data_IF_747929825701
#
_entry.id   IF_747929825701
#
_cell.length_a   1.000
_cell.length_b   1.000
_cell.length_c   1.000
_cell.angle_alpha   90.00
_cell.angle_beta   90.00
_cell.angle_gamma   90.00
#
_symmetry.space_group_name_H-M   'P 1'
#
loop_
_entity.id
_entity.type
_entity.pdbx_description
1 polymer ?
#
# COMPACT_ATOMS: atom_id res chain seq x y z
N UNK A 1 -7.18 4.90 -26.86
CA UNK A 1 -7.50 3.67 -26.31
C UNK A 1 -7.05 3.06 -26.69
N UNK A 2 -6.97 1.75 -26.56
CA UNK A 2 -6.12 0.73 -26.62
C UNK A 2 -7.13 -0.72 -25.95
N UNK A 3 -6.93 -1.79 -27.16
CA UNK A 3 -7.04 -3.22 -26.32
C UNK A 3 -6.39 -3.81 -25.64
N UNK A 4 -6.90 -4.07 -24.15
CA UNK A 4 -6.09 -5.10 -23.53
C UNK A 4 -7.10 -6.25 -22.98
N UNK A 5 -6.52 -7.52 -22.55
CA UNK A 5 -6.99 -8.45 -21.76
C UNK A 5 -7.05 -8.07 -19.93
N UNK A 6 -8.63 -7.79 -19.58
CA UNK A 6 -8.69 -7.17 -18.50
C UNK A 6 -9.45 -8.13 -17.48
N UNK A 7 -9.33 -8.77 -15.98
CA UNK A 7 -10.21 -9.62 -15.47
C UNK A 7 -11.65 -8.54 -15.25
N UNK A 8 -12.93 -8.85 -15.70
CA UNK A 8 -14.14 -8.42 -15.55
C UNK A 8 -14.57 -9.27 -15.04
N UNK A 9 -16.40 -8.75 -14.56
CA UNK A 9 -17.47 -9.35 -13.90
C UNK A 9 -18.56 -10.06 -15.06
N UNK A 10 -17.77 -10.77 -15.64
CA UNK A 10 -18.89 -11.40 -16.29
C UNK A 10 -20.71 -11.90 -15.94
N UNK A 11 -21.55 -11.46 -16.18
CA UNK A 11 -22.73 -12.04 -15.96
C UNK A 11 -23.46 -13.08 -17.06
N UNK A 12 -23.28 -14.30 -17.43
CA UNK A 12 -24.37 -15.01 -18.35
C UNK A 12 -25.64 -14.80 -17.89
N UNK A 13 -26.17 -14.73 -16.99
CA UNK A 13 -27.77 -14.12 -17.34
C UNK A 13 -28.25 -12.94 -17.90
N UNK A 14 -27.02 -11.85 -17.80
CA UNK A 14 -27.42 -10.42 -18.13
C UNK A 14 -26.67 -10.85 -19.71
N UNK A 15 -25.78 -11.54 -20.09
CA UNK A 15 -25.09 -11.31 -21.60
C UNK A 15 -23.89 -10.32 -21.45
N UNK A 16 -23.66 -9.67 -20.08
CA UNK A 16 -23.14 -8.23 -20.23
C UNK A 16 -21.76 -8.42 -19.20
N UNK A 17 -20.66 -7.43 -19.35
CA UNK A 17 -20.03 -7.70 -18.14
C UNK A 17 -20.58 -6.26 -17.26
N UNK A 18 -20.21 -6.52 -15.91
CA UNK A 18 -20.78 -5.65 -14.84
C UNK A 18 -19.76 -4.43 -14.82
N UNK A 19 -19.86 -3.64 -13.80
CA UNK A 19 -19.01 -2.74 -13.02
C UNK A 19 -19.37 -3.37 -11.50
N UNK A 20 -18.11 -2.79 -10.50
CA UNK A 20 -17.71 -3.37 -9.64
C UNK A 20 -19.40 -3.26 -8.85
N UNK A 21 -20.02 -1.98 -9.31
CA UNK A 21 -20.86 -1.30 -8.26
C UNK A 21 -21.98 -2.14 -8.39
N UNK A 22 -22.32 -2.88 -9.90
CA UNK A 22 -23.79 -3.80 -10.08
C UNK A 22 -23.83 -5.03 -9.88
N UNK A 23 -22.24 -5.80 -8.88
CA UNK A 23 -21.96 -7.12 -8.20
C UNK A 23 -22.51 -6.63 -6.91
N UNK A 24 -23.48 -7.64 -6.44
CA UNK A 24 -23.67 -7.69 -4.86
C UNK A 24 -22.54 -8.15 -3.91
N UNK A 25 -22.59 -8.45 -2.90
CA UNK A 25 -21.83 -8.67 -1.49
C UNK A 25 -21.78 -10.25 -2.08
N UNK A 26 -22.95 -11.11 -2.15
CA UNK A 26 -23.32 -12.15 -2.56
C UNK A 26 -22.57 -13.27 -3.73
N UNK A 27 -21.66 -12.03 -4.74
CA UNK A 27 -20.99 -11.87 -6.24
C UNK A 27 -22.47 -12.11 -7.44
N UNK A 28 -23.39 -11.46 -6.81
CA UNK A 28 -24.65 -11.68 -7.93
C UNK A 28 -24.94 -10.34 -8.37
N UNK A 29 -25.15 -10.13 -9.63
CA UNK A 29 -25.71 -8.95 -10.49
C UNK A 29 -27.12 -8.44 -9.44
N UNK A 30 -27.01 -7.36 -9.55
CA UNK A 30 -28.03 -6.20 -8.87
C UNK A 30 -28.98 -6.48 -9.68
N UNK A 31 -29.07 -6.09 -10.57
CA UNK A 31 -30.21 -6.72 -11.77
C UNK A 31 -30.64 -8.12 -12.11
N UNK A 32 -31.17 -8.49 -11.60
CA UNK A 32 -31.94 -10.16 -12.44
C UNK A 32 -31.32 -11.27 -10.86
N UNK A 33 -30.80 -10.70 -10.25
CA UNK A 33 -29.63 -11.21 -9.31
C UNK A 33 -28.90 -12.76 -9.42
N UNK A 34 -28.22 -12.79 -10.94
CA UNK A 34 -27.49 -13.51 -11.62
C UNK A 34 -26.27 -13.67 -11.01
N UNK A 35 -25.83 -14.91 -11.56
CA UNK A 35 -24.55 -15.23 -10.46
C UNK A 35 -23.25 -14.59 -11.51
N UNK A 36 -22.00 -14.13 -11.21
CA UNK A 36 -21.38 -13.13 -11.61
C UNK A 36 -19.82 -14.00 -11.68
N UNK A 37 -19.45 -13.90 -12.45
CA UNK A 37 -17.91 -14.70 -12.62
C UNK A 37 -16.80 -13.90 -13.24
N UNK A 38 -15.45 -13.70 -12.22
CA UNK A 38 -14.29 -12.88 -13.16
C UNK A 38 -14.19 -13.65 -13.67
N UNK A 39 -13.58 -13.25 -15.29
CA UNK A 39 -13.39 -13.59 -16.49
C UNK A 39 -12.16 -13.18 -17.08
N UNK A 40 -11.34 -13.17 -17.96
CA UNK A 40 -10.28 -12.40 -18.21
C UNK A 40 -11.18 -12.08 -20.10
N UNK A 41 -11.41 -10.96 -20.55
CA UNK A 41 -11.89 -10.47 -21.91
C UNK A 41 -11.30 -9.68 -22.24
N UNK A 42 -10.88 -8.92 -23.55
CA UNK A 42 -10.80 -8.44 -24.80
C UNK A 42 -11.58 -6.97 -23.80
N UNK A 43 -11.04 -5.89 -23.47
CA UNK A 43 -11.55 -4.82 -23.39
C UNK A 43 -11.22 -3.92 -24.07
N UNK A 44 -11.43 -2.55 -24.37
CA UNK A 44 -11.26 -1.22 -24.40
C UNK A 44 -10.89 -0.59 -23.19
N UNK A 45 -9.73 -0.21 -22.70
CA UNK A 45 -8.91 0.45 -22.24
C UNK A 45 -8.93 2.32 -22.19
N UNK A 46 -8.77 3.17 -21.82
CA UNK A 46 -8.51 4.78 -21.91
C UNK A 46 -7.21 4.89 -21.20
N UNK A 47 -5.56 5.50 -22.21
CA UNK A 47 -4.83 6.26 -21.05
C UNK A 47 -5.22 6.68 -20.18
N UNK A 48 -5.96 6.49 -19.36
CA UNK A 48 -6.78 8.30 -18.28
C UNK A 48 -5.41 9.32 -17.83
N UNK A 49 -4.45 7.95 -17.46
CA UNK A 49 -3.52 8.52 -16.38
C UNK A 49 -2.29 9.57 -17.26
N UNK A 50 -1.89 8.88 -18.68
CA UNK A 50 -1.39 9.39 -19.53
C UNK A 50 -1.36 10.82 -19.89
N UNK A 51 -2.79 11.51 -19.09
CA UNK A 51 -2.82 12.82 -19.16
C UNK A 51 -3.11 13.62 -17.93
N UNK A 52 -2.28 13.02 -17.15
CA UNK A 52 -2.59 13.08 -15.69
C UNK A 52 -2.29 14.66 -15.22
N UNK A 53 -1.07 14.79 -15.65
CA UNK A 53 -0.05 16.33 -15.68
C UNK A 53 -0.35 16.96 -16.44
N UNK A 54 -0.97 17.03 -17.74
CA UNK A 54 -1.28 17.66 -18.40
C UNK A 54 -2.77 18.23 -17.28
N UNK A 55 -3.45 17.45 -17.24
CA UNK A 55 -4.69 17.98 -16.63
C UNK A 55 -4.48 18.89 -15.71
N UNK A 56 -3.63 18.50 -14.57
CA UNK A 56 -3.17 19.82 -13.70
C UNK A 56 -2.30 21.53 -14.56
N UNK A 57 -1.44 21.28 -15.29
CA UNK A 57 -1.21 22.19 -15.78
C UNK A 57 -1.87 22.84 -15.87
N UNK A 58 -2.58 22.50 -17.04
CA UNK A 58 -3.91 23.50 -17.85
C UNK A 58 -5.31 23.62 -17.04
N UNK A 59 -5.01 23.31 -15.46
CA UNK A 59 -5.94 24.54 -15.14
C UNK A 59 -5.61 25.53 -14.10
N UNK A 60 -4.40 25.96 -14.66
CA UNK A 60 -3.46 27.49 -14.47
C UNK A 60 -3.88 28.31 -15.92
N UNK A 61 -4.59 27.57 -17.12
CA UNK A 61 -4.94 28.44 -18.22
C UNK A 61 -6.54 28.82 -18.21
N UNK A 62 -7.22 28.25 -17.33
CA UNK A 62 -8.73 28.14 -17.48
C UNK A 62 -9.20 28.72 -16.27
N UNK A 63 -10.40 30.26 -16.41
CA UNK A 63 -10.91 30.95 -15.27
C UNK A 63 -11.40 30.22 -14.81
N UNK A 64 -11.17 29.30 -14.05
CA UNK A 64 -12.40 28.87 -12.87
C UNK A 64 -12.12 28.82 -11.15
N UNK A 65 -12.29 29.09 -10.51
CA UNK A 65 -12.45 29.31 -9.17
C UNK A 65 -11.44 28.78 -8.77
N UNK A 66 -10.75 29.60 -7.78
CA UNK A 66 -9.21 28.01 -6.63
C UNK A 66 -9.75 27.13 -6.41
N UNK A 67 -11.23 27.29 -5.46
CA UNK A 67 -11.46 26.06 -4.50
C UNK A 67 -12.15 25.16 -6.04
N UNK A 68 -12.58 25.20 -7.07
CA UNK A 68 -12.90 23.79 -8.20
C UNK A 68 -11.18 23.05 -8.62
N UNK A 69 -10.45 24.11 -8.55
CA UNK A 69 -9.46 24.19 -9.39
C UNK A 69 -8.56 22.83 -8.42
N UNK A 70 -8.42 23.45 -6.85
CA UNK A 70 -7.91 22.28 -5.94
C UNK A 70 -8.74 21.49 -6.03
N UNK A 71 -10.07 21.15 -5.78
CA UNK A 71 -11.18 20.09 -6.10
C UNK A 71 -10.03 18.96 -7.18
N UNK A 72 -9.52 19.77 -8.33
CA UNK A 72 -8.90 18.78 -9.46
C UNK A 72 -7.94 18.25 -9.21
N UNK A 73 -6.92 19.32 -8.98
CA UNK A 73 -5.65 18.63 -8.48
C UNK A 73 -5.63 17.81 -7.48
N UNK A 74 -6.25 17.95 -6.02
CA UNK A 74 -6.74 16.48 -5.38
C UNK A 74 -7.20 15.11 -5.78
N UNK A 75 -7.82 15.85 -6.53
CA UNK A 75 -8.42 14.32 -7.35
C UNK A 75 -7.68 13.67 -7.88
N UNK A 76 -7.05 14.60 -9.20
CA UNK A 76 -6.31 14.14 -9.92
C UNK A 76 -4.74 13.17 -8.82
N UNK A 77 -4.34 13.31 -7.54
CA UNK A 77 -3.61 13.28 -6.85
C UNK A 77 -1.91 13.59 -7.07
N UNK A 78 -1.73 13.99 -7.80
CA UNK A 78 0.12 13.32 -7.98
C UNK A 78 0.45 13.74 -6.75
N UNK A 79 1.23 12.29 -6.31
CA UNK A 79 2.01 12.44 -5.04
C UNK A 79 3.32 12.23 -5.47
N UNK A 80 4.69 12.65 -4.86
CA UNK A 80 5.79 12.53 -5.46
C UNK A 80 6.72 11.14 -3.95
N UNK A 81 7.06 10.24 -4.17
CA UNK A 81 7.56 9.49 -3.49
C UNK A 81 8.91 8.87 -4.32
N UNK A 82 9.60 7.68 -3.41
CA UNK A 82 10.41 6.66 -3.83
C UNK A 82 10.35 5.87 -3.41
N UNK A 83 11.20 4.73 -4.57
CA UNK A 83 10.37 3.30 -4.49
C UNK A 83 11.82 2.82 -4.37
N UNK A 84 11.76 2.59 -2.82
CA UNK A 84 12.66 1.34 -2.15
C UNK A 84 12.89 -0.14 -2.28
N UNK A 85 13.88 -0.32 -2.63
CA UNK A 85 14.26 -2.21 -2.84
C UNK A 85 14.17 -2.43 -1.38
N UNK A 86 13.93 -3.97 -1.13
CA UNK A 86 13.84 -4.74 -0.05
C UNK A 86 14.75 -5.51 -0.18
N UNK A 87 16.19 -6.47 -0.07
CA UNK A 87 16.73 -7.66 -0.18
C UNK A 87 15.97 -8.84 0.65
N UNK A 88 15.24 -9.77 0.15
CA UNK A 88 14.43 -10.87 0.75
C UNK A 88 15.71 -11.99 1.62
N UNK A 89 15.08 -12.02 2.61
CA UNK A 89 16.76 -12.73 3.46
C UNK A 89 16.87 -13.91 3.08
N UNK A 90 18.09 -14.67 2.66
CA UNK A 90 18.22 -15.97 2.19
C UNK A 90 17.84 -16.26 0.72
N UNK A 91 17.42 -15.23 0.29
CA UNK A 91 17.12 -14.73 -1.37
C UNK A 91 18.10 -14.32 -2.20
N UNK A 92 17.66 -14.33 -3.52
CA UNK A 92 18.09 -13.85 -4.71
C UNK A 92 17.17 -12.30 -5.05
N UNK A 93 15.83 -12.51 -4.32
CA UNK A 93 14.41 -11.42 -4.63
C UNK A 93 14.52 -10.62 -4.22
N UNK A 94 13.88 -9.85 -4.84
CA UNK A 94 13.71 -8.11 -4.05
C UNK A 94 12.19 -7.43 -4.05
N UNK A 95 12.11 -6.65 -3.32
CA UNK A 95 10.51 -6.21 -3.08
C UNK A 95 10.99 -4.73 -3.27
N UNK A 96 10.18 -4.39 -4.33
CA UNK A 96 9.59 -2.88 -4.11
C UNK A 96 8.57 -2.47 -3.79
N UNK A 97 8.96 -1.29 -3.08
CA UNK A 97 7.99 -0.43 -2.19
C UNK A 97 7.77 0.95 -2.62
N UNK A 98 6.42 1.43 -3.32
CA UNK A 98 6.26 2.91 -3.62
C UNK A 98 5.89 3.71 -2.03
N UNK A 99 6.69 4.32 -1.86
CA UNK A 99 6.33 5.59 -0.34
C UNK A 99 6.25 6.92 -0.66
N UNK A 100 5.56 7.38 -0.45
CA UNK A 100 5.52 9.15 0.40
C UNK A 100 6.48 9.05 1.78
N UNK A 101 6.63 8.72 2.12
CA UNK A 101 7.09 8.62 3.71
C UNK A 101 8.47 7.59 3.99
N UNK A 102 9.37 8.33 3.17
CA UNK A 102 10.81 8.04 3.39
C UNK A 102 10.93 8.27 4.11
N UNK A 103 11.17 9.46 5.68
CA UNK A 103 11.19 9.79 6.74
C UNK A 103 10.73 8.61 7.56
N UNK A 104 9.97 7.87 7.09
CA UNK A 104 9.78 6.68 7.76
C UNK A 104 10.07 5.67 8.35
N UNK A 105 11.38 5.27 7.34
CA UNK A 105 11.97 3.91 7.12
C UNK A 105 12.45 3.34 8.18
N UNK A 106 13.27 4.20 9.03
CA UNK A 106 14.08 3.68 9.87
C UNK A 106 12.81 2.88 11.11
N UNK A 107 11.90 3.15 11.04
CA UNK A 107 10.67 2.01 11.53
C UNK A 107 10.18 1.30 11.13
N UNK A 108 10.38 0.48 9.76
CA UNK A 108 9.63 -0.11 9.11
C UNK A 108 9.42 -1.51 9.84
N UNK A 109 8.40 -1.82 10.61
CA UNK A 109 8.66 -3.11 10.92
C UNK A 109 7.85 -4.38 10.41
N UNK A 110 7.60 -4.18 9.24
CA UNK A 110 7.06 -5.05 8.15
C UNK A 110 6.70 -5.08 6.75
N UNK A 111 6.85 -5.66 5.64
CA UNK A 111 6.40 -5.54 4.45
C UNK A 111 5.05 -6.46 4.14
N UNK A 112 4.07 -6.07 3.67
CA UNK A 112 3.02 -6.39 3.31
C UNK A 112 2.92 -6.59 1.57
N UNK A 113 2.94 -7.68 1.04
CA UNK A 113 1.98 -8.09 -0.34
C UNK A 113 1.16 -8.41 -0.59
N UNK A 114 0.08 -7.54 -1.82
CA UNK A 114 -0.67 -8.50 -2.03
C UNK A 114 -0.79 -9.78 -2.10
N UNK A 115 -2.17 -10.80 -1.81
CA UNK A 115 -2.06 -11.80 -1.82
C UNK A 115 -1.58 -12.82 -3.23
N UNK A 116 -1.98 -11.21 -4.41
CA UNK A 116 -1.86 -12.54 -5.86
C UNK A 116 -0.70 -11.96 -5.95
N UNK A 117 0.10 -11.25 -5.56
CA UNK A 117 1.60 -11.05 -5.91
C UNK A 117 2.43 -12.43 -5.87
N UNK A 118 2.94 -12.75 -7.56
CA UNK A 118 3.83 -13.76 -7.76
C UNK A 118 4.73 -13.55 -6.74
N UNK A 119 5.47 -13.39 -6.32
CA UNK A 119 6.60 -13.41 -5.40
C UNK A 119 6.22 -14.03 -4.04
N UNK A 120 5.09 -14.35 -3.45
CA UNK A 120 4.08 -14.83 -2.30
C UNK A 120 4.59 -16.02 -2.62
N UNK A 121 4.40 -16.99 -3.94
CA UNK A 121 4.58 -18.53 -3.64
C UNK A 121 6.21 -18.84 -3.90
N UNK A 122 6.73 -17.92 -4.40
CA UNK A 122 8.54 -18.15 -3.80
C UNK A 122 9.11 -17.73 -2.90
N UNK A 123 8.86 -17.11 -1.97
CA UNK A 123 9.22 -16.50 -0.95
C UNK A 123 8.32 -17.44 0.54
N UNK A 124 7.22 -17.63 0.11
CA UNK A 124 6.51 -18.54 1.30
C UNK A 124 7.27 -19.96 1.87
N UNK A 125 7.97 -19.74 3.36
CA UNK A 125 8.13 -20.86 3.55
C UNK A 125 7.29 -22.57 3.65
N UNK A 126 7.92 -23.52 3.69
CA UNK A 126 6.79 -25.01 3.78
C UNK A 126 6.44 -24.94 4.93
N UNK A 127 6.62 -24.17 6.02
CA UNK A 127 5.72 -24.16 7.10
C UNK A 127 4.68 -22.95 6.90
N UNK A 128 4.50 -22.62 6.20
CA UNK A 128 3.55 -21.45 6.29
C UNK A 128 2.77 -21.40 4.66
N UNK A 129 2.97 -22.66 3.85
CA UNK A 129 2.28 -22.93 2.79
C UNK A 129 0.55 -22.89 3.01
N UNK A 130 0.44 -24.28 3.97
CA UNK A 130 -1.09 -23.93 4.07
C UNK A 130 -2.06 -23.00 4.36
N UNK A 131 -1.28 -22.06 4.85
CA UNK A 131 -2.00 -20.87 5.83
C UNK A 131 -2.20 -19.06 4.60
N UNK A 132 -1.30 -20.00 3.86
CA UNK A 132 -0.76 -18.64 2.50
C UNK A 132 -1.74 -19.22 1.48
N UNK A 133 -1.82 -20.25 0.99
CA UNK A 133 -3.00 -20.81 0.71
C UNK A 133 -4.34 -20.67 0.80
N UNK A 134 -4.72 -21.00 1.65
CA UNK A 134 -6.09 -20.63 2.17
C UNK A 134 -6.48 -19.19 2.06
N UNK A 135 -5.50 -18.28 2.56
CA UNK A 135 -6.04 -16.50 2.93
C UNK A 135 -5.98 -16.55 1.36
N UNK A 136 -5.11 -16.25 0.45
CA UNK A 136 -5.07 -16.62 -0.86
C UNK A 136 -6.40 -16.55 -1.72
N UNK A 137 -7.02 -18.16 -1.22
CA UNK A 137 -8.38 -18.21 -1.75
C UNK A 137 -9.52 -17.56 -1.04
N UNK A 138 -9.48 -17.09 0.52
CA UNK A 138 -10.22 -16.06 0.77
C UNK A 138 -10.04 -15.19 0.36
N UNK A 139 -8.79 -14.46 0.40
CA UNK A 139 -8.93 -12.78 -0.30
C UNK A 139 -9.38 -12.81 -2.10
N UNK A 140 -9.19 -13.80 -2.67
CA UNK A 140 -9.70 -13.78 -4.84
C UNK A 140 -11.17 -13.64 -4.22
N UNK A 141 -11.99 -14.04 -3.03
CA UNK A 141 -13.37 -13.87 -3.26
C UNK A 141 -13.71 -12.95 -2.98
N UNK A 142 -13.20 -12.09 -2.63
CA UNK A 142 -13.72 -10.83 -2.14
C UNK A 142 -13.54 -9.41 -3.00
N UNK A 143 -14.21 -8.52 -3.47
CA UNK A 143 -13.73 -7.54 -4.07
C UNK A 143 -12.86 -6.57 -3.99
N UNK A 144 -11.99 -5.35 -4.98
CA UNK A 144 -11.17 -4.75 -4.45
C UNK A 144 -11.98 -3.54 -3.45
N UNK A 145 -12.97 -3.24 -3.04
CA UNK A 145 -13.94 -2.30 -2.35
C UNK A 145 -14.19 -2.99 -1.06
N UNK A 146 -14.23 -4.14 -1.24
CA UNK A 146 -14.72 -4.52 0.27
C UNK A 146 -13.33 -4.81 0.77
N UNK A 147 -11.94 -5.03 0.23
CA UNK A 147 -10.55 -5.26 0.66
C UNK A 147 -10.26 -4.10 0.99
N UNK A 148 -10.56 -2.37 0.12
CA UNK A 148 -10.22 -1.36 0.59
C UNK A 148 -10.50 -0.57 1.82
N UNK A 149 -12.01 -0.69 2.27
CA UNK A 149 -12.77 -0.17 3.10
C UNK A 149 -11.83 -0.12 4.47
N UNK A 150 -12.24 1.06 5.15
CA UNK A 150 -11.48 1.87 6.40
C UNK A 150 -12.12 1.02 7.26
N UNK A 151 -12.98 0.80 7.55
CA UNK A 151 -14.48 0.41 8.84
C UNK A 151 -13.76 -1.10 8.67
N UNK A 152 -12.76 -1.84 7.85
CA UNK A 152 -12.32 -3.51 7.99
C UNK A 152 -11.44 -3.38 8.92
N UNK A 153 -11.63 -4.78 10.00
CA UNK A 153 -10.42 -5.53 10.67
C UNK A 153 -9.29 -5.72 9.54
N UNK A 154 -7.95 -5.10 9.39
CA UNK A 154 -6.60 -5.22 8.42
C UNK A 154 -6.87 -6.97 8.76
N UNK A 155 -6.70 -7.71 7.79
CA UNK A 155 -6.24 -9.00 7.83
C UNK A 155 -5.02 -9.72 7.53
N UNK A 156 -4.13 -10.33 7.75
CA UNK A 156 -2.84 -11.18 6.70
C UNK A 156 -2.30 -12.46 7.48
N UNK A 157 -1.48 -12.57 6.61
CA UNK A 157 -1.32 -14.29 7.04
C UNK A 157 0.29 -13.59 6.77
N UNK A 158 1.69 -14.18 7.90
CA UNK A 158 3.14 -14.65 7.96
C UNK A 158 3.32 -15.33 6.68
N UNK A 159 4.29 -15.18 5.83
CA UNK A 159 4.69 -15.80 4.74
C UNK A 159 6.07 -16.90 5.47
N UNK A 160 6.74 -16.12 6.10
CA UNK A 160 7.80 -17.50 7.08
C UNK A 160 8.82 -16.57 6.45
N UNK A 161 8.87 -15.82 5.54
CA UNK A 161 9.98 -15.06 4.82
C UNK A 161 10.10 -13.50 5.32
N UNK A 162 11.34 -13.37 5.36
CA UNK A 162 12.08 -11.66 6.02
C UNK A 162 12.74 -10.56 4.97
N UNK A 163 12.61 -9.45 5.50
CA UNK A 163 13.56 -8.86 4.31
C UNK A 163 14.41 -7.82 5.05
N UNK A 164 15.25 -7.36 4.57
CA UNK A 164 16.32 -6.61 5.39
C UNK A 164 16.22 -5.32 4.86
N UNK A 165 15.94 -4.39 5.96
CA UNK A 165 15.90 -3.04 6.03
C UNK A 165 16.50 -2.18 5.29
N UNK A 166 16.65 -1.80 4.17
CA UNK A 166 17.92 -0.72 3.38
C UNK A 166 18.56 -0.02 4.29
N UNK A 167 18.10 1.13 5.35
CA UNK A 167 18.06 1.78 6.34
C UNK A 167 18.75 1.93 7.42
N UNK A 168 18.59 0.49 7.62
CA UNK A 168 19.50 0.14 9.53
C UNK A 168 19.76 -1.29 9.24
N UNK A 169 19.63 -2.57 8.62
CA UNK A 169 19.82 -3.42 8.12
C UNK A 169 19.37 -4.37 8.94
N UNK A 170 18.18 -4.13 9.26
CA UNK A 170 17.07 -4.56 10.37
C UNK A 170 16.72 -5.87 9.95
N UNK A 171 16.21 -7.17 9.94
CA UNK A 171 15.47 -8.03 9.71
C UNK A 171 14.27 -7.89 9.76
N UNK A 172 12.91 -7.80 8.87
CA UNK A 172 11.38 -7.30 9.08
C UNK A 172 10.53 -8.88 8.60
N UNK A 173 9.92 -8.79 8.77
CA UNK A 173 8.67 -10.17 8.49
C UNK A 173 8.17 -9.40 7.70
N UNK A 174 7.83 -10.37 6.19
CA UNK A 174 7.19 -10.27 4.92
C UNK A 174 5.28 -11.33 5.38
N UNK A 175 4.36 -10.44 5.18
CA UNK A 175 3.35 -10.74 5.55
C UNK A 175 2.78 -10.77 3.81
N UNK A 176 1.37 -11.09 3.71
CA UNK A 176 0.18 -11.22 2.98
C UNK A 176 -0.86 -10.42 3.30
N UNK A 177 -1.64 -9.43 2.76
CA UNK A 177 -2.40 -8.35 3.35
C UNK A 177 -3.64 -8.44 2.16
N UNK A 178 -5.24 -8.57 2.50
CA UNK A 178 -5.63 -7.69 1.41
C UNK A 178 -6.06 -6.81 0.95
N UNK A 179 -5.88 -6.22 1.91
CA UNK A 179 -5.71 -4.36 1.93
C UNK A 179 -4.55 -4.05 0.74
N UNK A 180 -3.99 -4.71 0.49
CA UNK A 180 -2.67 -4.55 -0.17
C UNK A 180 -2.94 -4.91 -1.82
N UNK A 181 -3.53 -4.15 -3.02
CA UNK A 181 -3.39 -4.08 -4.52
C UNK A 181 -2.38 -4.79 -5.26
N UNK A 182 -2.70 -5.98 -5.99
CA UNK A 182 -1.29 -6.18 -6.92
C UNK A 182 -1.49 -4.96 -8.60
N UNK A 183 -2.30 -4.76 -8.63
CA UNK A 183 -2.18 -3.87 -9.42
C UNK A 183 -2.79 -2.32 -9.30
N UNK A 184 -2.07 -1.90 -7.80
CA UNK A 184 -2.01 -0.24 -6.77
C UNK A 184 -0.44 -0.30 -6.85
N UNK A 185 0.01 0.61 -7.31
CA UNK A 185 1.54 0.55 -6.71
C UNK A 185 2.48 -0.12 -7.29
N UNK A 186 3.21 -0.81 -6.34
CA UNK A 186 4.24 -1.87 -6.52
C UNK A 186 3.55 -3.47 -6.51
N UNK A 187 2.17 -3.47 -6.00
CA UNK A 187 1.70 -4.95 -5.19
C UNK A 187 2.24 -5.02 -3.65
N UNK A 188 2.82 -4.09 -3.26
CA UNK A 188 3.84 -4.15 -1.56
C UNK A 188 4.01 -2.63 -1.10
N UNK A 189 3.54 -2.85 0.46
CA UNK A 189 4.04 -1.95 1.08
C UNK A 189 5.05 -2.50 2.56
N UNK A 190 5.74 -1.42 2.83
CA UNK A 190 6.28 -1.32 3.76
C UNK A 190 5.02 -0.89 5.25
N UNK A 191 5.13 -1.40 6.54
CA UNK A 191 4.49 -0.82 7.61
C UNK A 191 4.92 -0.57 8.96
N UNK A 192 4.70 0.33 9.45
CA UNK A 192 5.29 1.29 10.83
C UNK A 192 4.36 1.50 11.26
N UNK A 193 4.35 2.18 12.84
CA UNK A 193 4.09 2.62 13.46
C UNK A 193 3.64 3.91 13.53
N UNK A 194 3.85 5.17 12.04
CA UNK A 194 3.25 6.22 12.27
C UNK A 194 2.14 6.09 10.88
N UNK A 195 1.69 5.16 10.28
CA UNK A 195 0.59 4.95 10.33
C UNK A 195 -0.65 4.31 10.73
N UNK A 196 -1.91 4.88 10.49
CA UNK A 196 -3.03 4.30 11.95
C UNK A 196 -3.54 2.96 11.19
N UNK A 197 -3.21 2.20 10.16
CA UNK A 197 -4.11 1.13 9.57
C UNK A 197 -2.44 0.66 9.79
N UNK A 198 -1.20 0.95 9.68
CA UNK A 198 -0.22 -0.15 10.32
C UNK A 198 0.10 -0.43 11.50
N UNK A 199 -0.64 0.78 12.17
CA UNK A 199 -0.77 0.79 13.78
C UNK A 199 -1.57 -0.71 14.23
N UNK A 200 -2.34 -0.79 13.98
CA UNK A 200 -3.56 -1.16 14.19
C UNK A 200 -3.24 -3.10 13.54
N UNK A 201 -2.49 -3.17 12.55
CA UNK A 201 -2.07 -4.40 12.30
C UNK A 201 -0.45 -4.63 13.18
N UNK A 202 0.19 -3.73 13.96
CA UNK A 202 1.50 -4.32 14.28
C UNK A 202 0.86 -4.60 15.65
N UNK A 203 -0.49 -4.23 16.51
CA UNK A 203 -0.85 -4.44 17.73
C UNK A 203 -1.51 -5.77 17.63
N UNK A 204 -1.88 -6.05 16.49
CA UNK A 204 -3.52 -7.07 16.29
C UNK A 204 -2.17 -8.25 15.96
N UNK A 205 -0.90 -8.30 15.44
CA UNK A 205 -0.19 -9.58 15.26
C UNK A 205 0.97 -9.54 16.15
N UNK A 206 1.01 -8.36 17.38
CA UNK A 206 2.22 -8.14 17.87
C UNK A 206 3.66 -8.12 17.76
N UNK A 207 3.18 -7.01 16.20
CA UNK A 207 4.92 -7.14 15.59
C UNK A 207 5.58 -5.80 16.09
N UNK A 208 7.39 -6.25 16.87
CA UNK A 208 7.85 -4.83 17.74
C UNK A 208 7.93 -4.03 16.33
N UNK A 209 7.86 -2.50 17.15
CA UNK A 209 8.31 -1.64 16.42
C UNK A 209 9.04 -0.39 17.18
N UNK A 210 9.88 0.40 16.03
CA UNK A 210 10.36 1.56 16.95
C UNK A 210 9.50 2.38 16.65
N UNK A 211 10.10 3.57 16.63
CA UNK A 211 9.62 5.09 16.67
C UNK A 211 10.53 5.33 15.84
N UNK A 212 10.10 6.53 14.61
CA UNK A 212 11.09 6.97 13.89
C UNK A 212 10.75 8.44 14.17
N UNK A 213 9.74 8.93 14.43
CA UNK A 213 9.50 10.80 14.50
C UNK A 213 8.66 10.67 15.79
N UNK A 214 9.41 11.76 16.76
CA UNK A 214 7.81 12.78 17.53
C UNK A 214 7.72 14.31 17.35
N UNK A 215 6.40 14.10 17.68
CA UNK A 215 6.02 15.36 17.79
C UNK A 215 7.31 16.51 18.64
N UNK A 216 7.29 17.37 18.05
CA UNK A 216 8.18 19.05 18.77
C UNK A 216 7.36 19.08 20.16
N UNK A 217 5.82 18.46 20.80
CA UNK A 217 4.91 18.65 21.77
C UNK A 217 5.70 17.58 22.91
N UNK A 218 6.40 18.46 23.85
CA UNK A 218 6.82 17.14 24.55
C UNK A 218 5.95 16.05 25.39
N UNK A 219 4.42 16.72 25.89
CA UNK A 219 3.39 15.58 26.35
C UNK A 219 2.92 14.67 25.35
N UNK A 220 3.10 15.00 24.00
CA UNK A 220 2.71 13.95 23.01
C UNK A 220 3.50 13.57 22.51
N UNK A 221 4.79 14.09 22.52
CA UNK A 221 6.28 13.08 22.32
C UNK A 221 6.40 12.25 23.11
N UNK A 222 6.18 11.95 24.71
CA UNK A 222 5.69 10.73 25.90
C UNK A 222 4.67 10.03 25.31
N UNK A 223 3.69 10.44 25.21
CA UNK A 223 2.76 9.19 24.61
C UNK A 223 3.04 8.44 23.40
N UNK A 224 3.95 9.34 22.07
CA UNK A 224 4.29 8.16 20.49
C UNK A 224 5.41 7.71 21.62
N UNK A 225 6.06 7.57 22.15
CA UNK A 225 7.18 6.84 22.72
C UNK A 225 6.52 5.52 23.44
N UNK A 226 5.42 6.18 24.40
CA UNK A 226 4.91 4.97 25.23
C UNK A 226 3.95 3.96 24.19
N UNK A 227 3.91 4.49 22.93
CA UNK A 227 3.30 3.81 21.79
C UNK A 227 1.42 3.61 22.12
N UNK A 228 0.90 4.67 22.76
CA UNK A 228 -0.15 4.84 22.98
C UNK A 228 -0.91 5.26 21.72
N UNK A 229 -0.61 5.90 20.76
CA UNK A 229 -1.38 6.43 19.65
C UNK A 229 -0.26 6.43 18.50
N UNK A 230 -0.49 6.49 16.94
CA UNK A 230 0.04 6.66 15.95
C UNK A 230 0.25 8.25 15.44
N UNK A 231 1.72 8.55 15.41
CA UNK A 231 1.72 9.93 15.09
C UNK A 231 2.09 9.97 13.29
N UNK A 232 1.32 10.70 12.87
CA UNK A 232 1.62 10.48 11.59
C UNK A 232 1.53 11.42 11.22
N UNK A 233 2.11 12.42 11.52
CA UNK A 233 2.64 14.30 11.32
C UNK A 233 4.12 14.30 11.31
N UNK A 234 4.45 15.27 10.54
CA UNK A 234 5.61 15.83 10.33
C UNK A 234 6.40 16.07 12.18
N UNK A 235 7.63 15.84 12.39
CA UNK A 235 8.42 15.72 13.90
C UNK A 235 9.72 15.88 13.66
N UNK A 236 10.27 15.47 14.92
CA UNK A 236 11.56 15.23 14.85
C UNK A 236 11.82 13.93 14.75
N UNK A 237 12.82 13.79 13.86
CA UNK A 237 13.41 12.45 13.39
C UNK A 237 14.41 11.87 14.91
N UNK A 238 13.62 10.53 15.82
CA UNK A 238 15.09 10.18 16.43
C UNK A 238 15.22 8.56 15.95
N UNK A 239 16.05 7.73 16.47
CA UNK A 239 16.61 6.23 16.36
C UNK A 239 16.84 6.19 14.46
N UNK A 240 16.74 7.35 14.02
CA UNK A 240 17.28 7.39 12.53
C UNK A 240 18.64 8.00 11.82
N UNK A 241 19.73 6.69 12.93
CA UNK A 241 20.96 6.91 12.38
C UNK A 241 21.28 8.53 12.68
N UNK A 242 21.97 9.20 11.33
CA UNK A 242 22.91 10.47 11.17
C UNK A 242 21.78 11.26 11.09
N UNK A 243 20.30 11.17 10.72
CA UNK A 243 19.02 12.09 10.48
C UNK A 243 18.44 11.92 12.05
N UNK A 244 19.18 11.50 12.91
CA UNK A 244 18.38 11.70 14.20
C UNK A 244 18.18 13.45 14.99
N UNK A 245 17.53 14.06 15.40
CA UNK A 245 17.28 15.29 15.42
C UNK A 245 17.33 16.34 14.75
N UNK A 246 17.31 16.14 13.42
CA UNK A 246 16.47 16.38 12.15
C UNK A 246 14.77 16.88 12.14
N UNK A 247 14.49 17.44 11.30
CA UNK A 247 12.94 17.91 11.28
C UNK A 247 12.52 16.92 9.96
N UNK A 248 11.77 16.16 10.36
CA UNK A 248 11.40 14.78 9.07
C UNK A 248 11.20 15.64 7.90
N UNK A 249 10.26 16.82 7.64
CA UNK A 249 9.96 17.29 6.15
C UNK A 249 11.30 18.06 5.38
N UNK A 250 12.13 18.00 6.58
CA UNK A 250 13.81 18.44 6.01
C UNK A 250 14.71 17.51 5.58
N UNK A 251 14.22 16.44 6.30
CA UNK A 251 15.33 15.52 6.10
C UNK A 251 14.92 14.42 4.99
N UNK A 252 13.85 14.55 4.65
CA UNK A 252 13.29 13.27 3.76
C UNK A 252 13.73 13.57 2.28
N UNK A 253 13.82 14.52 2.16
CA UNK A 253 15.24 14.69 0.21
C UNK A 253 16.38 14.06 0.56
N UNK A 254 16.86 14.30 1.70
CA UNK A 254 18.48 14.13 2.15
C UNK A 254 18.20 12.46 2.26
N UNK A 255 17.16 11.90 2.98
CA UNK A 255 17.19 10.50 3.16
C UNK A 255 16.99 9.42 1.91
N UNK A 256 16.15 10.18 0.73
CA UNK A 256 15.82 9.36 -0.70
C UNK A 256 17.65 9.69 -1.37
N UNK A 257 17.72 11.08 -1.14
CA UNK A 257 19.34 10.60 -1.86
C UNK A 257 20.29 10.01 -1.12
N UNK A 258 20.62 9.67 0.18
CA UNK A 258 21.39 8.79 1.16
C UNK A 258 20.61 7.46 0.53
N UNK A 259 19.42 6.98 0.61
CA UNK A 259 19.18 5.77 -0.04
C UNK A 259 19.57 5.12 -1.40
N UNK A 260 19.53 6.35 -2.42
CA UNK A 260 20.14 6.06 -3.75
C UNK A 260 21.17 5.94 -3.86
N UNK A 261 22.33 6.45 -2.99
CA UNK A 261 23.51 6.45 -2.90
C UNK A 261 24.31 4.67 -2.66
N UNK A 262 22.86 4.03 -0.97
CA UNK A 262 22.75 2.72 -1.06
C UNK A 262 22.99 1.48 -1.63
N UNK A 263 22.27 1.89 -3.06
CA UNK A 263 21.64 0.74 -3.87
C UNK A 263 20.62 0.84 -3.59
#
# INVERSE_FOLDING_TARGET
AYLADSIVNWCPGLGTVLANEEVTAEGKSERGNFDVFKKPMKQWMMRITKYADRLIEDLDFIDWPESLKLMQRNWIGKSKGAILSFDVKDSNEKIEVFTTRTDTIFSAAFIVLAPENPLVQQITTPEQKNSVEAYIKESSAKNDIERTAQDKEKTGVFTGAHVINPANDEVIPIWIGDFVLANYGTGAVFGDIHDERDFEFLKKFDIPACIAIIPEDEEKAKKVIAKEYPFTGNGILVDSGEFSGMKSDIALPEMVAWLAEKG
#
